data_IF_933256423923
#
_entry.id   IF_933256423923
#
_cell.length_a   1.000
_cell.length_b   1.000
_cell.length_c   1.000
_cell.angle_alpha   90.00
_cell.angle_beta   90.00
_cell.angle_gamma   90.00
#
_symmetry.space_group_name_H-M   'P 1'
#
loop_
_entity.id
_entity.type
_entity.pdbx_description
1 polymer ?
#
# COMPACT_ATOMS: atom_id res chain seq x y z
N UNK A 1 -16.18 -3.48 -74.85
CA UNK A 1 -15.21 -3.60 -74.35
C UNK A 1 -15.21 -2.86 -73.43
N UNK A 2 -14.00 -3.27 -71.89
CA UNK A 2 -14.69 -2.89 -70.68
C UNK A 2 -14.12 -1.22 -70.24
N UNK A 3 -14.52 -1.50 -69.30
CA UNK A 3 -13.53 -0.83 -67.90
C UNK A 3 -14.32 0.23 -67.51
N UNK A 4 -14.90 0.51 -66.19
CA UNK A 4 -15.17 -0.21 -64.92
C UNK A 4 -14.75 0.51 -63.67
N UNK A 5 -16.53 0.91 -63.51
CA UNK A 5 -16.35 2.01 -62.06
C UNK A 5 -16.14 0.78 -60.89
N UNK A 6 -14.98 1.10 -60.35
CA UNK A 6 -14.60 0.85 -58.85
C UNK A 6 -15.51 1.03 -58.10
N UNK A 7 -16.50 0.18 -57.53
CA UNK A 7 -17.08 0.27 -56.16
C UNK A 7 -16.13 0.35 -55.11
N UNK A 8 -15.91 1.54 -54.23
CA UNK A 8 -15.12 1.25 -52.86
C UNK A 8 -15.90 0.57 -51.68
N UNK A 9 -15.47 -0.66 -51.81
CA UNK A 9 -15.75 -1.15 -50.45
C UNK A 9 -15.94 -0.38 -49.47
N UNK A 10 -17.17 0.18 -48.57
CA UNK A 10 -16.88 0.49 -47.61
C UNK A 10 -16.93 -0.19 -46.00
N UNK A 11 -15.79 -0.49 -46.05
CA UNK A 11 -15.41 -1.51 -45.12
C UNK A 11 -15.31 -0.53 -43.47
N UNK A 12 -16.22 -0.39 -42.86
CA UNK A 12 -15.50 0.20 -41.64
C UNK A 12 -14.00 -0.20 -41.23
N UNK A 13 -13.22 0.59 -40.34
CA UNK A 13 -11.81 0.35 -39.90
C UNK A 13 -12.11 -0.89 -38.79
N UNK A 14 -11.89 -1.79 -38.75
CA UNK A 14 -12.07 -2.95 -37.44
C UNK A 14 -11.26 -1.93 -36.65
N UNK A 15 -12.07 -1.51 -35.28
CA UNK A 15 -10.86 -1.18 -33.92
C UNK A 15 -9.85 -2.13 -33.69
N UNK A 16 -8.66 -1.59 -33.52
CA UNK A 16 -7.85 -1.99 -33.26
C UNK A 16 -8.22 -2.14 -31.47
N UNK A 17 -7.41 -3.93 -31.07
CA UNK A 17 -7.99 -4.30 -29.88
C UNK A 17 -7.42 -3.24 -29.19
N UNK A 18 -8.08 -2.55 -27.75
CA UNK A 18 -7.56 -2.16 -26.71
C UNK A 18 -6.11 -2.21 -26.08
N UNK A 19 -5.40 -1.71 -25.88
CA UNK A 19 -4.17 -1.91 -25.12
C UNK A 19 -4.05 -1.73 -23.63
N UNK A 20 -3.70 -3.13 -23.20
CA UNK A 20 -4.12 -3.02 -22.05
C UNK A 20 -3.47 -1.79 -21.07
N UNK A 21 -4.30 -1.60 -20.07
CA UNK A 21 -4.13 -1.04 -19.34
C UNK A 21 -3.83 -1.00 -17.86
N UNK A 22 -2.60 -0.67 -17.28
CA UNK A 22 -1.99 -1.26 -16.11
C UNK A 22 -2.35 -0.14 -14.97
N UNK A 23 -3.29 -0.46 -13.87
CA UNK A 23 -2.90 0.07 -12.35
C UNK A 23 -2.08 -0.22 -11.57
N UNK A 24 -1.65 0.65 -10.70
CA UNK A 24 -1.01 -0.20 -9.18
C UNK A 24 -1.51 0.58 -8.02
N UNK A 25 -2.57 -0.73 -7.20
CA UNK A 25 -2.79 0.13 -6.08
C UNK A 25 -2.03 -0.01 -4.87
N UNK A 26 -1.47 1.06 -3.76
CA UNK A 26 -0.40 0.44 -2.57
C UNK A 26 -1.62 1.27 -1.54
N UNK A 27 -1.78 0.42 -0.50
CA UNK A 27 -2.41 1.04 0.85
C UNK A 27 -0.89 1.67 1.95
N UNK A 28 -1.30 2.74 1.95
CA UNK A 28 -0.42 4.04 3.19
C UNK A 28 -0.04 3.09 4.22
N UNK A 29 1.03 3.33 4.60
CA UNK A 29 1.39 2.52 5.56
C UNK A 29 1.07 1.05 6.23
N UNK A 30 0.90 -0.05 5.73
CA UNK A 30 -0.29 -0.86 5.31
C UNK A 30 -0.25 -1.55 6.94
N UNK A 31 0.99 -1.35 8.12
CA UNK A 31 0.88 -2.41 8.99
C UNK A 31 0.10 -1.31 10.08
N UNK A 32 0.57 0.34 10.10
CA UNK A 32 0.11 1.04 10.74
C UNK A 32 -1.12 0.90 10.88
N UNK A 33 -1.77 1.03 9.24
CA UNK A 33 -2.92 1.62 9.22
C UNK A 33 -3.69 0.62 9.29
N UNK A 34 -3.62 -0.69 9.56
CA UNK A 34 -4.15 -2.19 10.19
C UNK A 34 -3.89 -2.01 11.73
N UNK A 35 -3.01 -1.47 12.21
CA UNK A 35 -3.01 -1.70 13.90
C UNK A 35 -4.10 -0.25 13.95
N UNK A 36 -4.13 0.94 13.25
CA UNK A 36 -5.76 1.86 13.64
C UNK A 36 -6.46 1.69 13.57
N UNK A 37 -6.80 0.70 11.98
CA UNK A 37 -8.86 0.30 12.56
C UNK A 37 -9.18 -0.66 13.57
N UNK A 38 -8.34 -1.09 14.16
CA UNK A 38 -8.42 -1.90 15.66
C UNK A 38 -8.19 -0.96 16.95
N UNK A 39 -7.43 -0.11 16.58
CA UNK A 39 -6.91 0.30 17.82
C UNK A 39 -6.74 2.10 17.51
N UNK A 40 -7.99 3.15 17.44
CA UNK A 40 -7.91 4.34 16.93
C UNK A 40 -7.55 5.61 18.20
N UNK A 41 -7.42 4.92 19.17
CA UNK A 41 -6.05 5.82 19.97
C UNK A 41 -4.64 5.88 18.95
N UNK A 42 -4.21 5.38 17.90
CA UNK A 42 -3.41 5.64 17.24
C UNK A 42 -3.07 6.86 16.39
N UNK A 43 -4.57 7.16 16.04
CA UNK A 43 -4.64 8.04 15.12
C UNK A 43 -3.70 9.30 15.35
N UNK A 44 -3.21 10.22 14.64
CA UNK A 44 -2.38 11.45 14.87
C UNK A 44 -0.91 11.13 15.78
N UNK A 45 -0.57 10.29 15.91
CA UNK A 45 0.59 9.79 17.13
C UNK A 45 1.56 8.70 15.86
N UNK A 46 2.86 9.09 16.48
CA UNK A 46 4.29 8.72 15.96
C UNK A 46 4.07 7.43 16.42
N UNK A 47 3.88 6.44 15.39
CA UNK A 47 3.82 4.66 15.52
C UNK A 47 4.79 4.14 14.91
N UNK A 48 5.40 3.28 15.22
CA UNK A 48 6.34 2.24 14.41
C UNK A 48 5.93 0.69 14.74
N UNK A 49 5.73 -0.45 13.34
CA UNK A 49 5.91 -1.59 13.16
C UNK A 49 6.73 -2.21 13.22
N UNK A 50 7.30 -2.74 14.56
CA UNK A 50 8.84 -3.77 14.76
C UNK A 50 8.17 -5.18 13.81
N UNK A 51 9.82 -5.37 13.20
CA UNK A 51 9.75 -6.98 12.86
C UNK A 51 9.41 -8.24 14.07
N UNK A 52 9.43 -9.50 13.81
CA UNK A 52 9.13 -10.30 14.83
C UNK A 52 10.60 -10.21 15.68
N UNK A 53 10.17 -11.08 17.02
CA UNK A 53 10.97 -10.30 18.13
C UNK A 53 11.67 -8.99 18.22
N UNK A 54 10.64 -7.69 17.47
CA UNK A 54 11.11 -6.39 18.21
C UNK A 54 12.33 -5.60 17.60
N UNK A 55 12.93 -6.54 16.39
CA UNK A 55 14.34 -6.55 16.34
C UNK A 55 14.54 -4.67 15.65
N UNK A 56 13.98 -4.58 14.51
CA UNK A 56 13.74 -3.39 13.46
C UNK A 56 12.76 -2.84 13.39
N UNK A 57 12.52 -1.81 12.72
CA UNK A 57 11.49 -1.03 12.40
C UNK A 57 11.47 -1.26 10.87
N UNK A 58 9.62 -1.85 10.75
CA UNK A 58 9.40 -2.32 9.42
C UNK A 58 7.96 -1.89 8.62
N UNK A 59 7.90 -0.72 9.48
CA UNK A 59 6.70 -0.17 9.22
C UNK A 59 7.05 0.96 9.92
N UNK A 60 6.12 2.64 9.53
CA UNK A 60 6.34 3.59 10.43
C UNK A 60 5.20 4.37 9.52
N UNK A 61 4.69 5.31 10.51
CA UNK A 61 3.68 5.98 9.94
C UNK A 61 4.29 7.37 10.04
N UNK A 62 3.21 8.66 9.40
CA UNK A 62 3.83 9.44 8.54
C UNK A 62 4.34 10.78 9.64
N UNK A 63 3.97 10.66 10.69
CA UNK A 63 4.50 11.38 12.13
C UNK A 63 5.64 10.36 12.17
N UNK A 64 6.19 9.37 12.19
CA UNK A 64 7.60 9.08 13.00
C UNK A 64 8.33 9.11 11.77
N UNK A 65 7.88 9.31 10.30
CA UNK A 65 8.97 9.68 9.39
C UNK A 65 9.03 11.04 9.78
N UNK A 66 8.79 11.73 9.79
CA UNK A 66 8.53 12.75 10.29
C UNK A 66 9.39 14.08 11.31
N UNK A 67 9.81 12.35 12.00
CA UNK A 67 10.68 11.86 13.80
C UNK A 67 12.47 11.91 12.83
N UNK A 68 12.08 11.29 11.68
CA UNK A 68 13.29 10.86 10.99
C UNK A 68 13.97 9.71 11.08
N UNK A 69 13.10 8.97 11.69
CA UNK A 69 12.93 7.23 12.05
C UNK A 69 13.02 6.43 10.42
N UNK A 70 14.02 5.99 10.43
CA UNK A 70 14.22 5.06 8.95
C UNK A 70 13.92 3.76 8.94
N UNK A 71 13.38 3.56 7.39
CA UNK A 71 12.79 1.79 7.47
C UNK A 71 14.28 0.63 8.01
N UNK A 72 13.97 0.02 8.65
CA UNK A 72 15.30 -0.90 9.26
C UNK A 72 16.40 -0.63 10.33
N UNK A 73 15.69 0.54 10.70
CA UNK A 73 16.17 1.49 11.95
C UNK A 73 16.13 0.07 13.49
N UNK A 74 17.06 -0.55 13.66
CA UNK A 74 17.16 -1.65 15.08
C UNK A 74 16.41 -0.94 16.03
N UNK A 75 15.00 -1.47 16.65
CA UNK A 75 14.58 -0.85 17.61
C UNK A 75 15.60 -0.15 19.00
N UNK A 76 16.73 -1.12 19.42
CA UNK A 76 17.42 -0.92 20.60
C UNK A 76 18.16 0.43 19.91
N UNK A 77 18.22 0.65 19.31
CA UNK A 77 19.28 2.27 19.07
C UNK A 77 18.27 3.60 19.15
N UNK A 78 16.78 3.13 18.97
CA UNK A 78 15.99 4.26 19.24
C UNK A 78 14.76 4.01 20.31
N UNK A 79 15.11 3.34 21.11
CA UNK A 79 14.04 2.77 22.44
C UNK A 79 14.21 3.85 23.06
N UNK A 80 15.24 3.76 23.37
CA UNK A 80 15.72 5.50 25.23
C UNK A 80 15.03 6.87 23.91
N UNK A 81 15.10 6.98 23.38
CA UNK A 81 14.36 8.02 22.95
C UNK A 81 12.92 8.18 22.32
N UNK A 82 12.84 7.13 22.17
CA UNK A 82 11.35 6.85 21.45
C UNK A 82 10.33 7.57 22.87
N UNK A 83 10.77 7.26 24.09
CA UNK A 83 9.90 7.69 25.40
C UNK A 83 10.00 9.45 24.83
N UNK A 84 10.77 10.15 24.87
CA UNK A 84 10.44 11.60 24.46
C UNK A 84 9.80 12.36 23.57
N UNK A 85 9.87 11.05 22.46
CA UNK A 85 8.74 11.23 21.68
C UNK A 85 7.38 10.77 21.59
N UNK A 86 7.68 10.72 22.05
CA UNK A 86 5.68 9.76 22.48
C UNK A 86 5.62 8.57 21.39
N UNK A 87 7.10 8.48 20.44
CA UNK A 87 6.53 6.92 19.76
C UNK A 87 6.27 5.86 20.78
N UNK A 88 4.88 5.07 19.61
CA UNK A 88 4.71 3.99 19.71
C UNK A 88 5.25 2.56 18.95
N UNK A 89 6.22 1.86 19.78
CA UNK A 89 6.22 0.90 18.99
C UNK A 89 5.26 -0.26 19.21
N UNK A 90 4.99 -1.25 18.39
CA UNK A 90 4.16 -2.51 18.40
C UNK A 90 5.01 -3.53 17.58
N UNK A 91 5.03 -4.73 17.98
CA UNK A 91 5.32 -6.23 17.85
C UNK A 91 4.29 -6.30 16.81
N UNK A 92 4.81 -6.94 15.17
CA UNK A 92 3.75 -7.71 14.27
C UNK A 92 3.14 -8.23 14.84
N UNK A 93 1.52 -7.77 14.26
CA UNK A 93 0.51 -8.46 14.03
C UNK A 93 0.22 -9.50 12.54
N UNK A 94 0.98 -10.17 12.36
CA UNK A 94 0.78 -10.98 10.82
C UNK A 94 -0.16 -11.55 10.78
N UNK A 95 -1.04 -12.15 11.62
CA UNK A 95 -2.92 -12.40 11.53
C UNK A 95 -3.63 -12.16 11.03
N UNK A 96 -3.81 -10.64 11.87
CA UNK A 96 -4.13 -9.31 11.61
C UNK A 96 -3.80 -8.49 10.34
N UNK A 97 -2.58 -8.70 9.71
CA UNK A 97 -2.41 -7.88 8.53
C UNK A 97 -2.88 -8.99 7.52
N UNK A 98 -2.74 -10.24 7.36
CA UNK A 98 -2.94 -11.30 6.51
C UNK A 98 -4.54 -10.81 6.24
N UNK A 99 -5.51 -11.06 7.24
CA UNK A 99 -6.93 -10.97 7.16
C UNK A 99 -7.39 -9.77 6.47
N UNK A 100 -6.50 -7.92 6.64
CA UNK A 100 -6.57 -7.16 6.06
C UNK A 100 -6.79 -6.80 4.75
N UNK A 101 -5.06 -7.79 4.71
CA UNK A 101 -4.83 -7.86 2.54
C UNK A 101 -5.78 -8.64 2.15
N UNK A 102 -5.92 -9.49 2.53
CA UNK A 102 -7.09 -10.65 1.91
C UNK A 102 -8.33 -9.68 1.47
N UNK A 103 -8.65 -8.62 2.41
CA UNK A 103 -10.06 -8.48 1.96
C UNK A 103 -9.68 -6.77 1.17
N UNK A 104 -8.64 -6.58 1.02
CA UNK A 104 -7.98 -5.11 -0.24
C UNK A 104 -7.80 -6.01 -1.44
N UNK A 105 -7.55 -7.29 -0.84
CA UNK A 105 -7.06 -7.85 -2.61
C UNK A 105 -8.00 -8.56 -3.19
N UNK A 106 -9.92 -8.81 -2.38
CA UNK A 106 -10.60 -8.89 -3.13
C UNK A 106 -11.33 -8.39 -4.26
N UNK A 107 -11.47 -8.73 -5.08
CA UNK A 107 -11.71 -8.21 -6.45
C UNK A 107 -13.14 -7.47 -6.49
N UNK A 108 -13.99 -8.08 -5.39
CA UNK A 108 -15.56 -7.00 -5.14
C UNK A 108 -15.19 -5.91 -4.51
N UNK A 109 -13.96 -5.54 -3.82
CA UNK A 109 -13.91 -4.03 -3.50
C UNK A 109 -13.51 -3.05 -4.72
N UNK A 110 -12.96 -2.97 -5.68
CA UNK A 110 -12.37 -2.88 -6.80
C UNK A 110 -13.53 -2.64 -7.95
N UNK A 111 -14.56 -2.60 -7.73
CA UNK A 111 -16.07 -2.32 -8.98
C UNK A 111 -16.77 -1.25 -8.57
#
# INVERSE_FOLDING_TARGET
MNGGHAVAASGTPESAPARPCFALVDVNNFYVSAERVFNPKLENRPVVILSNNDGCVITRSAEAKALGIDMGTPWFKIAAQAKAWGLVGLSSNYELYGDLSARVMNPRMLQ
#
